data_IF_885046212308
#
_entry.id   IF_885046212308
#
_cell.length_a   1.000
_cell.length_b   1.000
_cell.length_c   1.000
_cell.angle_alpha   90.00
_cell.angle_beta   90.00
_cell.angle_gamma   90.00
#
_symmetry.space_group_name_H-M   'P 1'
#
loop_
_entity.id
_entity.type
_entity.pdbx_description
1 polymer ?
#
# COMPACT_ATOMS: atom_id res chain seq x y z
N UNK A 1 -78.54 29.63 18.44
CA UNK A 1 -77.56 29.65 19.47
C UNK A 1 -76.66 28.43 20.05
N UNK A 2 -77.24 27.19 20.65
CA UNK A 2 -76.32 26.44 21.17
C UNK A 2 -75.57 25.78 19.81
N UNK A 3 -76.24 25.56 18.78
CA UNK A 3 -75.20 24.92 17.58
C UNK A 3 -74.25 25.80 17.02
N UNK A 4 -74.77 26.77 16.88
CA UNK A 4 -73.19 27.51 16.70
C UNK A 4 -72.46 27.49 17.76
N UNK A 5 -72.08 27.50 18.80
CA UNK A 5 -71.18 27.58 19.93
C UNK A 5 -70.55 26.10 19.45
N UNK A 6 -71.14 25.14 19.56
CA UNK A 6 -70.97 23.78 18.64
C UNK A 6 -69.78 23.84 17.64
N UNK A 7 -70.56 24.01 16.76
CA UNK A 7 -69.38 24.46 15.34
C UNK A 7 -68.56 25.02 15.58
N UNK A 8 -68.35 26.17 16.22
CA UNK A 8 -66.82 27.34 16.17
C UNK A 8 -66.24 26.26 17.30
N UNK A 9 -66.36 25.83 18.25
CA UNK A 9 -65.29 24.84 19.02
C UNK A 9 -64.97 23.68 18.23
N UNK A 10 -65.56 22.92 17.43
CA UNK A 10 -65.62 21.78 16.60
C UNK A 10 -64.10 22.39 15.57
N UNK A 11 -64.54 23.45 14.80
CA UNK A 11 -63.76 24.56 13.71
C UNK A 11 -62.54 24.56 14.92
N UNK A 12 -62.78 25.21 15.52
CA UNK A 12 -61.16 25.38 16.33
C UNK A 12 -60.61 24.19 17.00
N UNK A 13 -60.73 22.74 17.03
CA UNK A 13 -59.88 21.93 17.28
C UNK A 13 -59.56 21.67 15.93
N UNK A 14 -60.33 21.30 15.21
CA UNK A 14 -60.06 21.05 13.88
C UNK A 14 -59.01 21.56 13.00
N UNK A 15 -59.03 23.14 13.50
CA UNK A 15 -57.59 24.28 13.30
C UNK A 15 -56.87 23.82 13.77
N UNK A 16 -56.62 23.65 15.41
CA UNK A 16 -55.45 22.93 16.21
C UNK A 16 -54.83 21.50 15.48
N UNK A 17 -55.81 20.69 15.21
CA UNK A 17 -55.41 19.33 14.50
C UNK A 17 -54.77 19.01 13.44
N UNK A 18 -55.29 20.24 12.37
CA UNK A 18 -54.53 20.95 11.37
C UNK A 18 -53.16 20.80 11.14
N UNK A 19 -53.05 21.94 11.94
CA UNK A 19 -52.01 22.55 12.44
C UNK A 19 -51.04 21.92 12.87
N UNK A 20 -50.78 20.96 14.06
CA UNK A 20 -50.61 20.34 14.80
C UNK A 20 -49.85 19.01 13.44
N UNK A 21 -51.04 18.69 12.84
CA UNK A 21 -51.12 17.41 11.75
C UNK A 21 -49.76 18.59 10.30
N UNK A 22 -49.64 19.23 10.13
CA UNK A 22 -48.86 20.01 9.26
C UNK A 22 -47.30 19.86 9.91
N UNK A 23 -47.40 20.60 11.08
CA UNK A 23 -45.71 20.20 11.86
C UNK A 23 -45.61 18.89 12.42
N UNK A 24 -45.87 18.33 12.64
CA UNK A 24 -45.70 16.63 12.45
C UNK A 24 -45.26 16.06 10.75
N UNK A 25 -45.88 16.44 10.12
CA UNK A 25 -45.35 16.30 8.30
C UNK A 25 -44.52 16.65 8.14
N UNK A 26 -44.51 18.40 8.36
CA UNK A 26 -42.92 19.21 7.97
C UNK A 26 -41.49 18.55 8.77
N UNK A 27 -41.70 18.03 10.13
CA UNK A 27 -41.27 17.58 11.12
C UNK A 27 -40.26 15.91 10.13
N UNK A 28 -41.37 15.30 9.73
CA UNK A 28 -41.16 13.61 8.98
C UNK A 28 -40.22 14.00 8.01
N UNK A 29 -41.10 14.90 6.87
CA UNK A 29 -40.73 15.27 5.75
C UNK A 29 -38.73 15.95 6.04
N UNK A 30 -38.90 16.85 6.44
CA UNK A 30 -37.29 17.53 6.75
C UNK A 30 -36.01 16.18 7.41
N UNK A 31 -36.62 15.30 8.04
CA UNK A 31 -35.84 14.15 8.99
C UNK A 31 -35.33 13.60 7.33
N UNK A 32 -36.35 12.91 6.52
CA UNK A 32 -36.27 12.09 5.50
C UNK A 32 -35.12 12.68 4.37
N UNK A 33 -35.99 13.84 4.19
CA UNK A 33 -34.46 15.17 3.30
C UNK A 33 -33.06 15.16 3.78
N UNK A 34 -33.44 15.41 4.82
CA UNK A 34 -31.71 15.06 5.74
C UNK A 34 -31.15 13.89 5.79
N UNK A 35 -31.88 12.60 5.55
CA UNK A 35 -31.22 11.48 5.43
C UNK A 35 -30.84 10.72 4.05
N UNK A 36 -31.75 11.88 3.20
CA UNK A 36 -31.38 11.46 1.64
C UNK A 36 -30.32 12.31 0.95
N UNK A 37 -29.56 13.52 1.66
CA UNK A 37 -28.73 14.20 1.53
C UNK A 37 -26.93 13.68 1.86
N UNK A 38 -26.58 13.48 0.44
CA UNK A 38 -25.38 13.08 1.03
C UNK A 38 -24.08 14.27 1.80
N UNK A 39 -23.52 13.89 2.58
CA UNK A 39 -22.46 14.77 3.35
C UNK A 39 -21.43 15.72 2.13
N UNK A 40 -21.49 16.88 1.72
CA UNK A 40 -20.32 17.22 0.76
C UNK A 40 -19.68 18.21 2.23
N UNK A 41 -18.23 18.44 1.78
CA UNK A 41 -17.11 18.54 2.28
C UNK A 41 -16.50 20.05 1.25
N UNK A 42 -16.24 20.70 1.58
CA UNK A 42 -15.12 21.46 0.67
C UNK A 42 -13.97 21.12 1.00
N UNK A 43 -13.63 20.67 2.72
CA UNK A 43 -11.71 20.59 3.00
C UNK A 43 -12.46 19.30 4.29
N UNK A 44 -11.34 18.23 4.59
CA UNK A 44 -11.64 17.78 5.58
C UNK A 44 -10.33 17.27 6.05
N UNK A 45 -9.97 17.83 7.48
CA UNK A 45 -8.73 18.01 8.01
C UNK A 45 -8.80 16.77 9.44
N UNK A 46 -8.20 15.57 8.97
CA UNK A 46 -8.07 14.27 9.64
C UNK A 46 -6.90 13.92 9.99
N UNK A 47 -6.74 12.61 10.38
CA UNK A 47 -5.30 12.24 11.05
C UNK A 47 -5.48 10.79 10.22
N UNK A 48 -6.91 10.04 10.21
CA UNK A 48 -6.99 9.33 9.44
C UNK A 48 -8.69 9.01 8.85
N UNK A 49 -8.49 8.68 7.95
CA UNK A 49 -9.97 7.90 7.11
C UNK A 49 -9.89 6.52 6.97
N UNK A 50 -11.26 5.63 7.50
CA UNK A 50 -11.28 4.05 6.93
C UNK A 50 -12.58 3.95 6.46
N UNK A 51 -12.47 3.14 5.29
CA UNK A 51 -13.31 2.82 4.75
C UNK A 51 -13.52 1.60 5.26
N UNK A 52 -15.08 1.62 5.15
CA UNK A 52 -15.58 0.08 5.71
C UNK A 52 -16.13 -0.58 5.19
N UNK A 53 -16.92 -2.10 5.15
CA UNK A 53 -18.12 -2.51 4.74
C UNK A 53 -19.28 -2.44 6.00
N UNK A 54 -20.11 -2.91 5.65
CA UNK A 54 -21.52 -2.67 6.85
C UNK A 54 -21.64 -3.57 7.87
N UNK A 55 -20.91 -4.18 7.93
CA UNK A 55 -20.40 -5.44 8.99
C UNK A 55 -19.08 -4.73 10.10
N UNK A 56 -18.41 -3.51 9.57
CA UNK A 56 -17.40 -3.16 10.10
C UNK A 56 -16.01 -3.12 9.84
N UNK A 57 -15.69 -4.55 8.31
CA UNK A 57 -14.27 -4.63 8.12
C UNK A 57 -13.88 -3.57 7.16
N UNK A 58 -12.43 -3.54 7.47
CA UNK A 58 -11.73 -2.76 7.01
C UNK A 58 -11.44 -2.92 5.19
N UNK A 59 -11.69 -1.96 4.74
CA UNK A 59 -10.96 -2.22 2.83
C UNK A 59 -10.46 -0.68 2.44
N UNK A 60 -9.95 -0.36 3.67
CA UNK A 60 -8.96 0.91 2.69
C UNK A 60 -9.04 1.88 4.19
N UNK A 61 -7.52 2.23 4.40
CA UNK A 61 -6.95 3.52 5.01
C UNK A 61 -6.09 4.45 4.42
N UNK A 62 -6.69 5.24 4.38
CA UNK A 62 -5.84 6.89 4.18
C UNK A 62 -5.75 7.21 6.39
N UNK A 63 -4.45 7.52 6.18
CA UNK A 63 -3.72 8.24 7.13
C UNK A 63 -2.40 8.39 7.36
N UNK A 64 -2.03 9.20 8.41
CA UNK A 64 -0.63 9.68 8.85
C UNK A 64 0.44 9.06 9.53
N UNK A 65 1.58 8.88 9.42
CA UNK A 65 2.53 8.08 9.85
C UNK A 65 1.68 7.47 11.55
N UNK A 66 2.03 8.12 12.28
CA UNK A 66 0.96 8.19 13.65
C UNK A 66 0.27 6.69 14.00
N UNK A 67 -0.86 7.27 12.98
CA UNK A 67 -2.50 6.59 12.53
C UNK A 67 -2.30 5.59 11.52
N UNK A 68 -1.46 5.47 11.11
CA UNK A 68 -1.76 4.19 9.75
C UNK A 68 -1.70 2.89 10.75
N UNK A 69 -2.53 1.97 9.63
CA UNK A 69 -2.46 0.38 10.09
C UNK A 69 -1.17 -0.43 10.04
N UNK A 70 -1.26 -0.98 11.07
CA UNK A 70 -0.10 -2.18 11.13
C UNK A 70 0.13 -2.84 10.37
N UNK A 71 -0.45 -2.94 9.22
CA UNK A 71 -0.54 -4.40 8.27
C UNK A 71 -1.26 -6.07 9.10
N UNK A 72 -2.01 -6.29 8.38
CA UNK A 72 -2.01 -7.28 9.18
C UNK A 72 -2.34 -9.13 7.91
N UNK A 73 -2.17 -10.05 7.99
CA UNK A 73 -1.87 -10.83 7.60
C UNK A 73 -2.21 -12.06 8.17
N UNK A 74 -3.12 -12.70 7.69
CA UNK A 74 -4.04 -14.36 8.48
C UNK A 74 -4.63 -13.72 9.80
N UNK A 75 -4.95 -12.62 10.06
CA UNK A 75 -5.66 -12.21 11.28
C UNK A 75 -4.52 -12.01 12.32
N UNK A 76 -3.00 -12.00 11.94
CA UNK A 76 -1.87 -11.24 12.79
C UNK A 76 -1.86 -9.97 12.38
N UNK A 77 -2.05 -8.81 13.23
CA UNK A 77 -1.34 -7.64 13.49
C UNK A 77 -0.37 -7.28 13.63
N UNK A 78 0.55 -6.65 12.65
CA UNK A 78 2.26 -6.47 13.15
C UNK A 78 2.22 -5.31 14.24
N UNK A 79 1.83 -5.51 15.59
CA UNK A 79 2.21 -4.08 16.34
C UNK A 79 3.57 -3.68 16.54
N UNK A 80 4.72 -4.48 16.38
CA UNK A 80 5.82 -3.51 15.95
C UNK A 80 5.94 -2.48 15.02
N UNK A 81 4.61 -2.46 13.87
CA UNK A 81 5.26 -1.50 12.92
C UNK A 81 4.44 -0.29 13.45
N UNK A 82 3.56 -0.35 14.60
CA UNK A 82 3.14 1.37 14.73
C UNK A 82 3.86 1.98 15.16
N UNK A 83 3.79 3.41 14.18
CA UNK A 83 4.03 4.34 14.32
C UNK A 83 5.39 4.69 13.01
N UNK A 84 5.83 3.67 12.82
CA UNK A 84 6.89 3.61 12.07
C UNK A 84 6.72 2.93 10.97
N UNK A 85 5.82 2.99 10.13
CA UNK A 85 5.17 3.21 8.57
C UNK A 85 4.24 4.22 8.19
N UNK A 86 5.10 4.76 6.84
CA UNK A 86 4.92 6.02 6.09
C UNK A 86 3.74 6.12 6.50
N UNK A 87 3.19 7.67 6.25
CA UNK A 87 1.40 8.11 5.81
C UNK A 87 1.42 7.54 4.55
N UNK A 88 0.10 7.39 4.09
CA UNK A 88 -0.55 6.76 2.99
C UNK A 88 -2.06 6.30 2.84
N UNK A 89 -2.28 5.31 1.88
CA UNK A 89 -3.73 4.35 1.72
C UNK A 89 -2.82 3.13 1.33
N UNK A 90 -3.74 2.36 2.33
CA UNK A 90 -3.40 0.57 2.69
C UNK A 90 -4.87 0.11 1.71
N UNK A 91 -4.70 -1.04 1.60
CA UNK A 91 -6.09 -1.56 0.64
C UNK A 91 -5.78 -2.88 1.41
N UNK A 92 -7.06 -3.41 2.00
CA UNK A 92 -7.70 -5.17 2.50
C UNK A 92 -8.55 -5.71 1.96
N UNK A 93 -8.06 -7.02 1.30
CA UNK A 93 -9.19 -8.23 1.39
C UNK A 93 -10.74 -8.08 2.03
N UNK A 94 -11.00 -8.87 1.56
CA UNK A 94 -12.27 -9.35 2.34
C UNK A 94 -11.88 -9.95 3.56
N UNK A 95 -10.83 -10.97 3.95
CA UNK A 95 -10.32 -11.37 5.44
C UNK A 95 -9.77 -10.43 6.28
N UNK A 96 -9.85 -8.95 5.23
CA UNK A 96 -9.43 -7.87 6.56
C UNK A 96 -7.70 -8.49 6.27
N UNK A 97 -7.09 -9.17 5.19
CA UNK A 97 -5.89 -8.87 5.07
C UNK A 97 -4.79 -7.60 3.96
N UNK A 98 -3.53 -7.39 4.59
CA UNK A 98 -3.03 -6.28 3.59
C UNK A 98 -3.02 -6.70 2.26
N UNK A 99 -2.84 -5.91 0.73
CA UNK A 99 -2.69 -6.01 -0.50
C UNK A 99 -1.86 -5.26 -0.51
N UNK A 100 -0.73 -4.75 -0.23
CA UNK A 100 -0.31 -3.36 -0.28
C UNK A 100 -0.98 -2.02 0.12
N UNK A 101 0.04 -1.39 -0.79
CA UNK A 101 -0.50 0.26 -0.44
C UNK A 101 0.01 1.35 -1.40
N UNK A 102 -0.38 2.68 -1.15
CA UNK A 102 0.37 3.78 -2.13
C UNK A 102 1.05 4.42 -0.82
N UNK A 103 2.23 4.81 -0.89
CA UNK A 103 2.81 4.84 0.54
C UNK A 103 3.78 6.33 0.09
N UNK A 104 4.13 7.55 1.45
CA UNK A 104 5.17 8.27 0.79
C UNK A 104 5.63 8.52 2.24
N UNK A 105 7.17 8.42 2.32
CA UNK A 105 8.41 9.26 3.07
C UNK A 105 9.28 10.01 2.98
N UNK A 106 9.80 11.21 3.81
CA UNK A 106 11.07 11.48 3.17
C UNK A 106 11.23 12.82 4.63
N UNK A 107 12.10 13.08 5.26
CA UNK A 107 12.57 14.07 5.91
C UNK A 107 14.03 14.51 4.71
N UNK A 108 14.58 15.39 4.71
CA UNK A 108 15.74 15.95 3.99
C UNK A 108 17.11 15.47 4.81
N UNK A 109 17.22 14.26 5.80
CA UNK A 109 18.07 13.91 6.56
C UNK A 109 18.86 12.71 6.11
N UNK A 110 17.32 11.80 5.71
CA UNK A 110 17.63 10.43 5.64
C UNK A 110 17.02 10.30 3.67
N UNK A 111 16.88 11.58 3.17
CA UNK A 111 16.29 10.83 1.98
C UNK A 111 14.26 10.84 1.84
N UNK A 112 13.86 10.44 0.50
CA UNK A 112 12.60 10.75 0.16
C UNK A 112 12.52 9.68 -0.58
N UNK A 113 11.08 9.74 -0.69
CA UNK A 113 10.32 8.47 -1.90
C UNK A 113 9.23 8.31 -1.72
N UNK A 114 8.70 7.35 -2.37
CA UNK A 114 7.05 6.71 -2.44
C UNK A 114 6.91 5.55 -2.97
N UNK A 115 6.30 4.37 -2.86
CA UNK A 115 6.03 3.50 -3.16
C UNK A 115 4.36 3.27 -3.59
N UNK A 116 4.18 2.48 -4.58
CA UNK A 116 2.56 1.85 -4.57
C UNK A 116 3.48 0.46 -4.80
N UNK A 117 2.30 -0.71 -3.94
CA UNK A 117 2.81 -1.67 -3.63
C UNK A 117 1.65 -2.80 -4.37
N UNK A 118 1.76 -4.02 -4.87
CA UNK A 118 0.59 -5.05 -4.97
C UNK A 118 1.26 -6.13 -4.12
N UNK A 119 0.70 -6.51 -2.99
CA UNK A 119 0.97 -7.62 -2.10
C UNK A 119 0.56 -8.96 -2.67
N UNK A 120 0.99 -10.10 -2.98
CA UNK A 120 0.59 -11.38 -2.86
C UNK A 120 -0.25 -11.88 -1.71
N UNK A 121 -1.34 -12.90 -2.10
CA UNK A 121 -2.31 -13.00 -1.30
C UNK A 121 -1.30 -13.52 -0.35
N UNK A 122 -1.40 -13.70 0.80
CA UNK A 122 -0.75 -14.12 2.17
C UNK A 122 0.80 -14.01 2.23
N UNK A 123 1.42 -12.81 1.37
CA UNK A 123 2.54 -12.48 1.11
C UNK A 123 3.03 -10.67 1.18
N UNK A 124 3.59 -10.57 0.42
CA UNK A 124 4.54 -9.14 0.30
C UNK A 124 4.56 -8.71 -1.27
N UNK A 125 5.37 -7.40 -1.45
CA UNK A 125 4.98 -6.95 -2.59
C UNK A 125 5.93 -7.87 -3.51
N UNK A 126 5.08 -8.03 -5.00
CA UNK A 126 4.83 -8.57 -5.84
C UNK A 126 5.31 -7.86 -7.06
N UNK A 127 4.66 -6.41 -7.09
CA UNK A 127 4.74 -5.31 -8.23
C UNK A 127 4.77 -4.31 -7.02
N UNK A 128 5.52 -3.34 -7.64
CA UNK A 128 6.31 -2.07 -6.43
C UNK A 128 6.43 -1.20 -7.97
N UNK A 129 5.66 0.39 -7.81
CA UNK A 129 6.18 1.34 -8.24
C UNK A 129 6.49 2.11 -7.52
N UNK A 130 8.53 2.60 -7.14
CA UNK A 130 9.25 2.77 -6.57
C UNK A 130 9.87 4.10 -6.80
N UNK A 131 9.96 5.17 -5.76
CA UNK A 131 10.97 6.29 -5.98
C UNK A 131 11.81 5.88 -4.71
N UNK A 132 12.95 6.44 -5.14
CA UNK A 132 13.93 5.91 -4.06
C UNK A 132 14.75 6.66 -3.92
N UNK A 133 15.21 8.45 -3.61
CA UNK A 133 15.81 9.05 -3.23
C UNK A 133 16.89 9.16 -1.66
N UNK A 134 18.16 9.10 -1.88
CA UNK A 134 18.91 9.15 -0.59
C UNK A 134 19.21 10.91 -0.58
N UNK A 135 19.78 10.66 0.50
CA UNK A 135 19.93 12.26 1.48
C UNK A 135 20.78 13.24 0.58
N UNK A 136 21.95 12.72 -0.48
CA UNK A 136 22.74 12.94 -1.61
C UNK A 136 21.83 13.48 -3.09
N UNK A 137 20.68 12.74 -2.75
CA UNK A 137 19.80 13.58 -4.19
C UNK A 137 20.42 12.07 -5.43
N UNK A 138 20.83 11.14 -5.00
CA UNK A 138 20.80 10.11 -6.16
C UNK A 138 19.54 9.14 -5.66
N UNK A 139 18.83 8.61 -6.51
CA UNK A 139 17.51 8.08 -6.71
C UNK A 139 17.95 6.85 -7.71
N UNK A 140 16.59 5.86 -7.16
CA UNK A 140 16.33 4.67 -8.49
C UNK A 140 14.60 5.40 -7.97
N UNK A 141 14.27 5.32 -9.90
CA UNK A 141 12.85 5.42 -10.03
C UNK A 141 12.24 4.62 -11.05
N UNK A 142 11.15 3.54 -11.10
CA UNK A 142 10.93 2.76 -11.42
C UNK A 142 9.92 1.64 -11.22
N UNK A 143 10.19 0.55 -11.97
CA UNK A 143 9.34 -0.87 -11.42
C UNK A 143 10.29 -1.70 -11.03
N UNK A 144 9.52 -2.52 -10.23
CA UNK A 144 10.40 -3.70 -9.55
C UNK A 144 8.98 -4.87 -9.83
N UNK A 145 9.32 -6.35 -10.43
CA UNK A 145 8.44 -7.50 -9.64
C UNK A 145 9.62 -8.50 -8.89
N UNK A 146 8.87 -8.87 -8.13
CA UNK A 146 9.50 -10.09 -7.09
C UNK A 146 8.44 -11.53 -6.64
N UNK A 147 9.61 -12.22 -6.96
CA UNK A 147 8.91 -13.67 -6.78
C UNK A 147 8.86 -13.96 -5.12
N UNK A 148 7.97 -14.20 -4.58
CA UNK A 148 7.70 -14.41 -2.83
C UNK A 148 7.44 -15.91 -2.99
N UNK A 149 8.52 -16.48 -2.35
CA UNK A 149 8.41 -18.14 -2.24
C UNK A 149 7.93 -18.55 -0.61
N UNK A 150 8.50 -17.65 0.20
CA UNK A 150 8.02 -17.97 1.26
C UNK A 150 6.87 -17.07 1.76
N UNK A 151 5.92 -17.32 2.51
CA UNK A 151 4.69 -16.56 3.58
C UNK A 151 4.83 -15.50 4.56
N UNK A 152 4.39 -14.56 4.37
CA UNK A 152 4.82 -13.76 5.33
C UNK A 152 5.26 -14.11 7.06
N UNK A 153 4.36 -14.83 6.99
CA UNK A 153 4.16 -14.96 8.58
C UNK A 153 5.30 -16.58 8.79
N UNK A 154 5.23 -17.05 7.72
CA UNK A 154 6.88 -18.25 7.85
C UNK A 154 8.40 -17.74 8.08
N UNK A 155 8.16 -16.73 7.39
CA UNK A 155 9.44 -15.38 6.75
C UNK A 155 9.68 -14.89 8.40
N UNK A 156 8.47 -14.54 8.85
CA UNK A 156 8.48 -13.96 10.42
C UNK A 156 9.10 -14.73 11.61
N UNK A 157 8.49 -16.05 11.77
CA UNK A 157 8.69 -16.98 12.08
C UNK A 157 10.27 -17.37 12.35
N UNK A 158 11.22 -17.67 11.08
CA UNK A 158 12.14 -17.70 10.79
C UNK A 158 13.25 -16.69 11.19
N UNK A 159 13.02 -15.47 10.85
CA UNK A 159 13.55 -14.79 11.52
C UNK A 159 13.50 -14.25 13.28
N UNK A 160 12.59 -14.60 13.83
CA UNK A 160 12.75 -14.91 15.34
C UNK A 160 13.48 -16.28 16.02
N UNK A 161 13.54 -17.35 15.01
CA UNK A 161 14.54 -18.29 15.23
C UNK A 161 15.82 -17.97 15.24
N UNK A 162 16.03 -17.47 14.01
CA UNK A 162 17.55 -17.17 13.44
C UNK A 162 18.66 -15.66 14.52
N UNK A 163 17.19 -15.08 14.79
CA UNK A 163 17.77 -13.86 15.64
C UNK A 163 18.26 -14.49 17.16
N UNK A 164 17.82 -15.69 17.54
CA UNK A 164 17.99 -16.19 18.83
C UNK A 164 19.45 -17.14 18.25
N UNK A 165 20.19 -17.20 17.31
CA UNK A 165 21.27 -17.65 17.20
C UNK A 165 22.53 -17.30 17.78
N UNK A 166 23.30 -17.58 18.69
CA UNK A 166 24.04 -17.39 19.60
C UNK A 166 25.37 -16.28 18.76
N UNK A 167 25.94 -16.34 17.39
CA UNK A 167 26.54 -14.88 16.97
C UNK A 167 26.26 -14.53 15.66
N UNK A 168 26.71 -13.58 15.05
CA UNK A 168 26.30 -13.32 13.83
C UNK A 168 26.74 -14.35 12.49
N UNK A 169 27.53 -14.68 12.61
CA UNK A 169 27.94 -15.69 11.59
C UNK A 169 27.25 -16.40 11.38
N UNK A 170 26.46 -17.30 12.40
CA UNK A 170 25.70 -18.55 12.52
C UNK A 170 24.43 -18.02 11.68
N UNK A 171 23.72 -16.38 12.21
CA UNK A 171 22.87 -15.57 12.02
C UNK A 171 22.77 -15.70 10.07
N UNK A 172 23.83 -15.13 9.60
CA UNK A 172 24.30 -14.94 8.10
C UNK A 172 24.28 -16.36 7.51
N UNK A 173 24.72 -17.13 8.11
CA UNK A 173 24.72 -19.13 7.53
C UNK A 173 23.18 -19.29 7.89
N UNK A 174 22.39 -19.10 8.27
CA UNK A 174 21.29 -19.44 7.85
C UNK A 174 20.31 -18.47 7.45
N UNK A 175 20.53 -17.19 7.24
CA UNK A 175 19.92 -16.18 6.09
C UNK A 175 20.06 -17.01 4.78
N UNK A 176 21.85 -17.25 4.62
CA UNK A 176 22.55 -17.59 3.26
C UNK A 176 21.65 -18.53 2.90
N UNK A 177 21.41 -19.62 3.70
CA UNK A 177 20.57 -20.99 3.14
C UNK A 177 19.34 -20.78 3.16
N UNK A 178 18.62 -20.18 3.66
CA UNK A 178 17.49 -19.63 2.93
C UNK A 178 17.24 -18.67 1.65
N UNK A 179 18.52 -18.51 1.36
CA UNK A 179 18.56 -17.74 -0.18
C UNK A 179 18.67 -18.53 -1.18
N UNK A 180 19.87 -19.44 -0.88
CA UNK A 180 20.57 -20.40 -1.60
C UNK A 180 19.34 -21.63 -1.82
N UNK A 181 18.17 -22.25 -0.92
CA UNK A 181 17.76 -22.80 -0.92
C UNK A 181 16.26 -21.93 -1.62
N UNK A 182 16.39 -20.97 -2.34
CA UNK A 182 15.07 -19.82 -2.73
C UNK A 182 14.19 -19.71 -2.07
N UNK A 183 14.06 -19.66 -1.07
CA UNK A 183 13.41 -19.44 -0.01
C UNK A 183 12.78 -18.13 0.33
N UNK A 184 13.77 -16.80 0.47
CA UNK A 184 13.50 -15.63 0.56
C UNK A 184 13.22 -15.21 -0.76
N UNK A 185 12.13 -14.00 -0.77
CA UNK A 185 11.87 -13.31 -1.65
C UNK A 185 13.03 -12.48 -2.89
N UNK A 186 12.84 -12.35 -3.72
CA UNK A 186 13.98 -12.63 -4.91
C UNK A 186 13.10 -11.26 -6.00
N UNK A 187 13.70 -10.50 -6.39
CA UNK A 187 13.91 -9.45 -7.53
C UNK A 187 14.04 -10.24 -8.64
N UNK A 188 12.50 -10.60 -9.64
CA UNK A 188 12.85 -11.12 -10.78
C UNK A 188 13.01 -10.01 -12.23
N UNK A 189 12.39 -8.82 -11.69
CA UNK A 189 12.63 -7.79 -12.58
C UNK A 189 12.70 -6.49 -12.08
N UNK A 190 13.71 -5.49 -12.68
CA UNK A 190 13.66 -4.12 -12.44
C UNK A 190 13.85 -3.27 -13.59
N UNK A 191 13.22 -2.20 -13.83
CA UNK A 191 12.78 -1.41 -14.74
C UNK A 191 13.21 0.14 -14.59
N UNK A 192 13.93 0.91 -15.22
CA UNK A 192 13.57 2.20 -14.44
C UNK A 192 15.17 3.04 -14.47
N UNK A 193 15.08 4.01 -14.34
CA UNK A 193 16.08 5.09 -13.76
C UNK A 193 16.99 4.03 -12.30
N UNK A 194 18.65 4.11 -13.01
CA UNK A 194 19.13 3.25 -11.46
C UNK A 194 20.02 4.43 -10.76
N UNK A 195 20.74 3.75 -9.72
CA UNK A 195 21.57 5.09 -9.45
C UNK A 195 22.93 5.24 -9.95
N UNK A 196 22.96 4.77 -10.48
CA UNK A 196 24.45 5.39 -11.58
C UNK A 196 23.86 6.04 -12.74
N UNK A 197 22.77 6.80 -12.66
CA UNK A 197 22.02 7.52 -13.47
C UNK A 197 21.37 6.36 -15.23
N UNK A 198 21.94 5.44 -15.21
CA UNK A 198 21.44 4.75 -16.23
C UNK A 198 19.80 4.64 -16.34
N UNK A 199 19.70 4.18 -18.12
CA UNK A 199 18.30 3.76 -17.70
C UNK A 199 18.17 2.41 -18.16
N UNK A 200 17.42 1.56 -17.14
CA UNK A 200 18.01 -0.01 -17.58
C UNK A 200 16.72 -0.80 -17.15
N UNK A 201 16.50 -1.79 -18.26
CA UNK A 201 16.05 -3.28 -17.77
C UNK A 201 17.02 -4.30 -17.03
N UNK A 202 15.95 -4.99 -16.36
CA UNK A 202 17.59 -6.00 -15.75
C UNK A 202 16.30 -7.20 -15.74
N UNK A 203 16.63 -8.32 -16.21
CA UNK A 203 15.61 -9.63 -15.99
C UNK A 203 17.04 -10.46 -15.41
N UNK A 204 16.14 -11.14 -14.32
CA UNK A 204 16.94 -12.26 -12.98
C UNK A 204 16.27 -13.29 -13.40
N UNK A 205 16.69 -14.36 -12.89
CA UNK A 205 16.84 -15.75 -12.36
C UNK A 205 15.98 -16.10 -11.41
N UNK A 206 15.54 -17.20 -11.12
CA UNK A 206 14.98 -17.93 -9.70
C UNK A 206 16.02 -17.64 -8.38
N UNK A 207 17.27 -17.17 -8.67
CA UNK A 207 18.34 -16.88 -7.55
C UNK A 207 18.52 -15.08 -7.39
N UNK A 208 17.40 -14.61 -8.46
CA UNK A 208 18.07 -13.09 -8.40
C UNK A 208 19.23 -12.54 -9.15
N UNK A 209 19.99 -13.80 -9.75
CA UNK A 209 21.35 -13.00 -11.00
C UNK A 209 20.44 -12.30 -12.08
N UNK A 210 21.04 -11.58 -12.26
CA UNK A 210 20.89 -11.10 -13.70
C UNK A 210 21.32 -11.77 -14.72
N UNK A 211 20.56 -11.88 -15.61
CA UNK A 211 20.77 -13.14 -17.14
C UNK A 211 20.32 -11.92 -17.75
N UNK A 212 19.78 -10.98 -17.88
CA UNK A 212 19.63 -9.97 -19.65
C UNK A 212 19.83 -8.70 -18.81
N UNK A 213 20.26 -7.91 -19.20
CA UNK A 213 20.32 -6.36 -18.93
C UNK A 213 20.45 -5.29 -20.27
N UNK A 214 19.34 -4.72 -20.32
CA UNK A 214 19.05 -3.90 -21.42
C UNK A 214 19.86 -2.51 -20.47
N UNK A 215 20.28 -1.44 -21.38
CA UNK A 215 20.52 -0.53 -20.57
C UNK A 215 21.39 0.40 -21.36
N UNK A 216 20.40 1.45 -21.36
CA UNK A 216 21.39 2.99 -21.30
C UNK A 216 21.90 3.59 -20.46
N UNK A 217 23.27 4.13 -20.30
CA UNK A 217 24.52 4.87 -19.69
C UNK A 217 24.22 5.93 -19.35
N UNK A 218 24.83 7.02 -18.43
CA UNK A 218 24.87 8.32 -18.47
C UNK A 218 25.36 9.39 -19.13
N UNK A 219 25.95 8.74 -20.31
CA UNK A 219 26.74 8.96 -21.06
C UNK A 219 25.72 9.33 -22.47
N UNK A 220 25.06 8.40 -22.09
CA UNK A 220 23.93 7.92 -23.86
C UNK A 220 24.31 6.71 -24.69
N UNK A 221 25.41 5.72 -23.92
CA UNK A 221 25.87 4.49 -24.50
C UNK A 221 24.76 3.53 -24.67
N UNK A 222 24.36 3.14 -24.88
CA UNK A 222 23.00 2.08 -25.64
C UNK A 222 23.95 0.62 -25.39
N UNK A 223 23.84 -0.54 -24.65
CA UNK A 223 23.62 -1.73 -24.38
C UNK A 223 22.83 -2.36 -24.01
N UNK A 224 22.74 -3.94 -24.99
CA UNK A 224 21.95 -5.56 -24.36
C UNK A 224 22.63 -6.11 -24.13
N UNK A 225 23.09 -6.85 -22.93
CA UNK A 225 23.95 -7.89 -22.09
C UNK A 225 23.47 -9.11 -21.87
N UNK A 226 23.78 -10.57 -22.06
CA UNK A 226 23.83 -11.56 -21.83
C UNK A 226 24.59 -11.76 -20.51
N UNK A 227 23.98 -12.89 -19.57
CA UNK A 227 24.86 -13.08 -18.54
C UNK A 227 24.85 -14.33 -17.95
N UNK A 228 26.13 -15.16 -18.02
CA UNK A 228 26.14 -16.60 -17.21
C UNK A 228 25.85 -16.83 -15.66
N UNK A 229 26.02 -17.40 -15.02
CA UNK A 229 25.97 -18.06 -13.64
C UNK A 229 26.68 -17.30 -12.33
N UNK A 230 27.76 -16.89 -13.41
CA UNK A 230 28.80 -16.42 -12.57
C UNK A 230 28.57 -14.69 -12.51
N UNK A 231 27.43 -13.91 -13.56
CA UNK A 231 27.82 -12.65 -14.12
C UNK A 231 28.30 -11.96 -15.19
N UNK A 232 28.88 -13.09 -15.84
CA UNK A 232 30.06 -12.92 -16.87
C UNK A 232 29.48 -12.35 -17.95
N UNK A 233 29.57 -11.45 -19.02
CA UNK A 233 28.74 -11.10 -20.20
C UNK A 233 29.15 -11.95 -21.25
N UNK A 234 28.42 -12.76 -21.50
CA UNK A 234 28.76 -14.40 -22.47
C UNK A 234 28.41 -13.60 -24.54
N UNK A 235 27.34 -12.33 -24.19
CA UNK A 235 27.33 -11.65 -25.65
C UNK A 235 26.56 -10.62 -24.71
N UNK A 236 26.94 -9.78 -26.09
CA UNK A 236 26.33 -8.18 -25.99
C UNK A 236 25.76 -7.72 -27.56
N UNK A 237 25.19 -6.66 -27.25
CA UNK A 237 24.71 -5.62 -28.63
C UNK A 237 24.80 -4.17 -28.23
N UNK A 238 25.97 -3.58 -28.96
CA UNK A 238 26.67 -3.96 -29.48
C UNK A 238 27.73 -4.45 -29.23
N UNK A 239 27.97 -5.33 -29.52
CA UNK A 239 29.79 -6.47 -29.45
C UNK A 239 30.87 -5.54 -28.89
N UNK A 240 31.76 -5.84 -27.66
CA UNK A 240 32.15 -5.35 -27.08
C UNK A 240 33.21 -5.09 -28.33
N UNK A 241 34.04 -3.85 -28.15
CA UNK A 241 34.63 -3.38 -29.31
C UNK A 241 35.72 -4.35 -29.06
N UNK A 242 36.93 -5.26 -30.16
CA UNK A 242 37.50 -6.12 -29.73
C UNK A 242 38.90 -5.25 -29.39
N UNK A 243 39.06 -5.28 -28.15
CA UNK A 243 40.92 -4.66 -27.87
C UNK A 243 41.77 -5.42 -28.37
#
# INVERSE_FOLDING_TARGET
>A
MKSQNKIERDLRILKVYALAMTLLCAILFGSIFKMIQRNKFEQIDVERINIVEKDGSLRMVLANKLRQHQGVVDGVTYEERRGKRPPGLMFFNERGDELGGLVFDGNTEEGQGGSLTFDKFRGDQTIQFIHQEDSGGNYFAGVKMNDQNMPINDLLNKQKEISKLPTKEAQDLAWKKLRDDGQLMTERLKIGRDYDKSSVIKLKDAKGKVRLELKVDANGDSKLAFLDESGRVIYSLPKDARK
#
